data_IF_871917833092
#
_entry.id   IF_871917833092
#
_cell.length_a   1.000
_cell.length_b   1.000
_cell.length_c   1.000
_cell.angle_alpha   90.00
_cell.angle_beta   90.00
_cell.angle_gamma   90.00
#
_symmetry.space_group_name_H-M   'P 1'
#
loop_
_entity.id
_entity.type
_entity.pdbx_description
1 polymer ?
#
# COMPACT_ATOMS: atom_id res chain seq x y z
N UNK A 1 -5.06 -14.41 -12.44
CA UNK A 1 -3.34 -13.78 -12.16
C UNK A 1 -3.40 -13.41 -11.10
N UNK A 2 -2.38 -14.19 -10.67
CA UNK A 2 -1.97 -13.85 -8.73
C UNK A 2 -1.53 -12.21 -9.17
N UNK A 3 -1.89 -10.71 -8.18
CA UNK A 3 -1.76 -10.18 -7.94
C UNK A 3 -0.51 -10.19 -7.09
N UNK A 4 0.92 -9.52 -8.40
CA UNK A 4 2.08 -9.30 -7.58
C UNK A 4 2.36 -7.96 -6.64
N UNK A 5 2.88 -8.37 -5.62
CA UNK A 5 3.52 -7.08 -4.92
C UNK A 5 3.75 -5.78 -5.42
N UNK A 6 4.46 -6.15 -6.09
CA UNK A 6 5.10 -4.81 -6.98
C UNK A 6 4.76 -4.86 -8.31
N UNK A 7 3.68 -5.23 -8.64
CA UNK A 7 1.81 -4.84 -9.50
C UNK A 7 1.44 -3.37 -8.98
N UNK A 8 1.92 -2.10 -9.94
CA UNK A 8 0.71 -0.97 -9.44
C UNK A 8 -0.63 -0.87 -9.10
N UNK A 9 -0.91 -1.98 -9.49
CA UNK A 9 -2.58 -1.48 -9.60
C UNK A 9 -2.85 -2.22 -7.90
N UNK A 10 -2.17 -3.43 -8.10
CA UNK A 10 -2.22 -4.34 -6.47
C UNK A 10 -2.38 -3.20 -5.36
N UNK A 11 -0.92 -1.76 -5.91
CA UNK A 11 -0.36 -1.38 -4.58
C UNK A 11 -1.21 -0.02 -4.48
N UNK A 12 -1.86 0.50 -5.44
CA UNK A 12 -3.36 1.32 -5.20
C UNK A 12 -4.23 0.66 -4.65
N UNK A 13 -4.39 -0.34 -4.54
CA UNK A 13 -5.77 -0.59 -3.88
C UNK A 13 -5.45 -1.04 -2.63
N UNK A 14 -4.13 -1.31 -2.05
CA UNK A 14 -3.25 -0.79 -0.82
C UNK A 14 -3.80 0.08 -0.05
N UNK A 15 -3.16 1.21 -1.31
CA UNK A 15 -3.04 2.60 -0.36
C UNK A 15 -4.39 3.12 -0.09
N UNK A 16 -5.13 3.02 -0.95
CA UNK A 16 -6.56 3.51 -1.04
C UNK A 16 -7.69 3.19 0.09
N UNK A 17 -7.44 1.51 0.80
CA UNK A 17 -7.93 1.16 1.91
C UNK A 17 -7.15 1.14 3.04
N UNK A 18 -5.61 1.70 3.10
CA UNK A 18 -4.78 1.63 4.28
C UNK A 18 -5.41 2.76 5.18
N UNK A 19 -5.72 2.27 6.61
CA UNK A 19 -5.73 2.77 7.57
C UNK A 19 -4.06 4.03 8.17
N UNK A 20 -3.44 3.63 7.89
CA UNK A 20 -2.16 4.43 7.51
C UNK A 20 -2.06 5.54 7.13
N UNK A 21 -3.14 5.94 5.91
CA UNK A 21 -3.37 6.82 5.16
C UNK A 21 -4.53 7.58 5.39
N UNK A 22 -4.79 8.04 6.37
CA UNK A 22 -6.55 8.29 6.85
C UNK A 22 -6.79 9.70 5.90
N UNK A 23 -5.97 10.13 5.89
CA UNK A 23 -5.81 11.68 4.94
C UNK A 23 -6.12 11.51 3.49
N UNK A 24 -7.30 11.93 2.68
CA UNK A 24 -7.26 11.62 1.12
C UNK A 24 -6.23 12.37 0.69
N UNK A 25 -5.64 13.48 0.95
CA UNK A 25 -4.50 14.16 0.17
C UNK A 25 -3.17 13.02 0.73
N UNK A 26 -3.32 12.79 1.24
CA UNK A 26 -2.12 11.85 1.78
C UNK A 26 -2.29 10.57 0.96
N UNK A 27 -2.79 9.88 0.75
CA UNK A 27 -3.68 8.98 -0.64
C UNK A 27 -3.08 9.49 -1.77
N UNK A 28 -2.93 10.45 -2.03
CA UNK A 28 -3.36 11.34 -3.44
C UNK A 28 -1.84 11.58 -3.47
N UNK A 29 -1.14 11.52 -2.56
CA UNK A 29 0.55 12.19 -2.85
C UNK A 29 0.87 10.40 -2.94
N UNK A 30 0.69 9.28 -2.39
CA UNK A 30 1.62 8.02 -2.58
C UNK A 30 0.57 7.45 -3.48
N UNK A 31 -0.16 7.39 -4.47
CA UNK A 31 -1.16 7.08 -5.35
C UNK A 31 -0.04 7.87 -7.17
N UNK A 32 0.37 9.03 -6.46
CA UNK A 32 1.03 10.37 -7.61
C UNK A 32 2.27 9.48 -7.77
N UNK A 33 3.25 9.04 -6.39
CA UNK A 33 4.23 7.96 -6.56
C UNK A 33 4.41 7.02 -7.09
N UNK A 34 3.95 6.40 -7.08
CA UNK A 34 3.85 4.90 -7.38
C UNK A 34 4.15 4.85 -8.91
N UNK A 35 3.81 5.48 -9.88
CA UNK A 35 4.51 5.50 -11.62
C UNK A 35 5.99 5.80 -10.99
N UNK A 36 6.63 6.27 -10.12
CA UNK A 36 8.23 6.74 -9.70
C UNK A 36 8.76 5.65 -9.49
N UNK A 37 8.00 4.47 -8.34
CA UNK A 37 9.20 3.71 -7.68
C UNK A 37 9.49 3.02 -8.78
N UNK A 38 10.89 2.64 -8.32
CA UNK A 38 11.23 0.86 -8.87
C UNK A 38 10.56 -0.51 -8.36
N UNK A 39 11.00 -1.33 -8.94
CA UNK A 39 10.22 -2.57 -8.66
C UNK A 39 10.89 -2.81 -6.82
N UNK A 40 11.85 -2.74 -6.53
CA UNK A 40 12.15 -2.90 -5.41
C UNK A 40 11.68 -1.92 -3.76
N UNK A 41 11.64 -0.45 -4.75
CA UNK A 41 10.75 0.22 -3.66
C UNK A 41 9.19 -0.17 -3.47
N UNK A 42 8.69 -0.66 -4.55
CA UNK A 42 7.23 -1.22 -4.61
C UNK A 42 6.85 -2.58 -3.72
N UNK A 43 7.91 -3.08 -4.02
CA UNK A 43 7.94 -4.38 -2.87
C UNK A 43 8.18 -3.88 -1.86
N UNK A 44 9.18 -2.72 -0.85
CA UNK A 44 9.27 -2.51 0.61
C UNK A 44 7.62 -1.87 0.75
N UNK A 45 7.35 -0.92 -0.23
CA UNK A 45 6.30 -0.41 0.51
C UNK A 45 5.07 -1.34 0.51
N UNK A 46 4.61 -2.46 -0.63
CA UNK A 46 3.58 -3.32 -0.47
C UNK A 46 3.54 -4.47 1.45
N UNK A 47 5.12 -4.18 1.37
CA UNK A 47 5.26 -4.93 2.91
C UNK A 47 5.22 -4.01 3.78
N UNK A 48 5.19 -2.16 3.67
CA UNK A 48 4.71 -1.71 5.08
C UNK A 48 3.22 -2.10 5.48
N UNK A 49 2.79 -1.52 4.00
CA UNK A 49 1.02 -1.26 3.95
C UNK A 49 0.11 -3.13 4.62
N UNK A 50 0.74 -3.93 4.46
CA UNK A 50 0.62 -5.16 4.61
C UNK A 50 0.87 -5.67 5.84
N UNK A 51 2.03 -5.35 6.46
CA UNK A 51 2.62 -5.25 7.80
C UNK A 51 1.17 -5.32 8.63
N UNK A 52 0.96 -4.03 8.27
CA UNK A 52 0.48 -2.45 9.33
C UNK A 52 -1.53 -3.08 8.98
N UNK A 53 -2.00 -4.11 8.14
CA UNK A 53 -3.02 -4.25 8.03
C UNK A 53 -3.13 -5.14 8.85
N UNK A 54 -2.11 -6.37 9.05
CA UNK A 54 -2.16 -7.52 10.01
C UNK A 54 -2.41 -7.01 11.26
N UNK A 55 -1.29 -6.30 11.89
CA UNK A 55 -1.17 -5.69 12.89
C UNK A 55 -2.61 -4.74 13.30
N UNK A 56 -3.30 -4.04 12.69
CA UNK A 56 -4.21 -3.48 13.02
C UNK A 56 -5.38 -4.50 13.83
N UNK A 57 -5.82 -5.40 12.35
CA UNK A 57 -6.73 -6.85 12.48
C UNK A 57 -6.41 -7.57 14.10
N UNK A 58 -5.08 -8.16 14.16
CA UNK A 58 -4.60 -8.70 14.98
C UNK A 58 -5.21 -8.02 16.73
N UNK A 59 -4.86 -6.61 16.25
CA UNK A 59 -5.13 -5.59 17.63
C UNK A 59 -6.40 -5.50 17.98
N UNK A 60 -7.65 -5.62 16.90
CA UNK A 60 -8.89 -5.92 16.74
C UNK A 60 -9.63 -6.96 17.39
N UNK A 61 -9.22 -7.87 17.23
CA UNK A 61 -9.83 -9.14 17.36
C UNK A 61 -9.63 -9.42 19.26
#
# INVERSE_FOLDING_TARGET
MAESPEDRTYLAGLIERSPLLPEARLRAHWLGLLPWLEVDERYELAAVLVNVEHVIRDSSA
#
